data_IF_330633826793
#
_entry.id   IF_330633826793
#
_cell.length_a   1.000
_cell.length_b   1.000
_cell.length_c   1.000
_cell.angle_alpha   90.00
_cell.angle_beta   90.00
_cell.angle_gamma   90.00
#
_symmetry.space_group_name_H-M   'P 1'
#
loop_
_entity.id
_entity.type
_entity.pdbx_description
1 polymer ?
#
# COMPACT_ATOMS: atom_id res chain seq x y z
N UNK A 1 -10.83 -4.21 24.92
CA UNK A 1 -10.24 -3.73 23.69
C UNK A 1 -10.87 -3.78 22.57
N UNK A 2 -11.58 -3.04 22.44
CA UNK A 2 -12.60 -2.68 21.14
C UNK A 2 -12.83 -1.28 21.46
N UNK A 3 -12.50 -0.37 22.34
CA UNK A 3 -12.86 0.80 22.66
C UNK A 3 -11.90 1.99 21.59
N UNK A 4 -10.63 1.94 21.32
CA UNK A 4 -9.34 2.42 20.80
C UNK A 4 -9.78 2.71 19.38
N UNK A 5 -10.77 1.36 18.69
CA UNK A 5 -11.02 1.73 17.33
C UNK A 5 -12.08 2.79 16.84
N UNK A 6 -12.79 2.71 17.22
CA UNK A 6 -14.18 3.45 17.18
C UNK A 6 -13.68 5.17 17.25
N UNK A 7 -12.59 5.44 18.15
CA UNK A 7 -12.24 6.19 18.52
C UNK A 7 -10.74 7.38 17.81
N UNK A 8 -10.77 6.15 17.29
CA UNK A 8 -8.93 6.71 16.02
C UNK A 8 -9.03 5.98 15.26
N UNK A 9 -10.20 5.29 14.11
CA UNK A 9 -9.78 5.13 12.95
C UNK A 9 -8.29 3.85 12.53
N UNK A 10 -7.72 3.39 13.82
CA UNK A 10 -6.24 2.69 13.73
C UNK A 10 -6.05 1.54 12.12
N UNK A 11 -7.28 0.77 11.72
CA UNK A 11 -7.47 0.26 11.05
C UNK A 11 -7.89 0.53 9.44
N UNK A 12 -8.52 1.99 9.57
CA UNK A 12 -8.49 2.64 7.86
C UNK A 12 -7.68 2.70 7.08
N UNK A 13 -6.84 1.74 6.45
CA UNK A 13 -6.23 1.57 5.20
C UNK A 13 -6.62 2.44 4.15
N UNK A 14 -7.32 3.80 4.30
CA UNK A 14 -7.69 4.73 3.91
C UNK A 14 -6.73 5.80 3.46
N UNK A 15 -5.64 5.57 3.27
CA UNK A 15 -4.36 6.47 3.18
C UNK A 15 -4.77 6.16 1.31
N UNK A 16 -5.36 6.88 0.65
CA UNK A 16 -4.60 6.76 -0.82
C UNK A 16 -4.01 7.73 -1.42
N UNK A 17 -2.47 6.59 -1.03
CA UNK A 17 -1.07 7.16 -0.90
C UNK A 17 -0.91 7.07 -2.89
N UNK A 18 -1.44 6.28 -3.48
CA UNK A 18 -1.32 6.51 -5.08
C UNK A 18 -1.86 7.78 -5.52
N UNK A 19 -2.76 8.84 -4.66
CA UNK A 19 -3.51 9.88 -5.16
C UNK A 19 -2.39 11.23 -4.83
N UNK A 20 -1.77 10.92 -3.74
CA UNK A 20 -0.07 11.21 -3.27
C UNK A 20 0.61 11.61 -4.55
N UNK A 21 1.22 10.62 -4.77
CA UNK A 21 1.72 10.29 -5.99
C UNK A 21 1.53 10.63 -7.32
N UNK A 22 0.01 11.05 -7.77
CA UNK A 22 0.06 11.50 -8.61
C UNK A 22 -0.16 12.88 -8.22
N UNK A 23 -0.52 13.78 -7.15
CA UNK A 23 -0.65 15.22 -7.19
C UNK A 23 0.94 15.72 -7.11
N UNK A 24 2.02 14.89 -6.95
CA UNK A 24 3.11 15.37 -7.03
C UNK A 24 3.78 15.39 -8.64
N UNK A 25 2.97 14.81 -9.26
CA UNK A 25 3.25 14.38 -10.82
C UNK A 25 3.76 13.55 -10.92
N UNK A 26 4.13 12.64 -10.10
CA UNK A 26 4.64 11.36 -10.37
C UNK A 26 3.71 10.32 -11.18
N UNK A 27 3.59 8.94 -11.50
CA UNK A 27 2.84 7.54 -11.38
C UNK A 27 2.49 7.11 -10.40
N UNK A 28 1.44 6.72 -9.97
CA UNK A 28 1.21 5.51 -9.09
C UNK A 28 0.17 4.83 -9.36
N UNK A 29 0.16 3.98 -9.05
CA UNK A 29 -0.58 2.27 -8.80
C UNK A 29 -0.72 1.61 -7.42
N UNK A 30 -2.30 1.57 -7.13
CA UNK A 30 -2.72 1.02 -5.98
C UNK A 30 -2.36 -1.09 -6.47
N UNK A 31 -2.06 -2.00 -5.78
CA UNK A 31 -1.86 -3.34 -5.82
C UNK A 31 -2.51 -3.51 -5.02
N UNK A 32 -4.06 -4.44 -5.51
CA UNK A 32 -4.28 -5.08 -4.25
C UNK A 32 -4.45 -6.57 -4.30
N UNK A 33 -4.05 -6.86 -5.95
CA UNK A 33 -3.86 -8.40 -6.08
C UNK A 33 -2.11 -9.17 -6.23
N UNK A 34 -1.88 -9.84 -5.23
CA UNK A 34 -0.69 -9.86 -4.87
C UNK A 34 0.14 -10.44 -6.53
N UNK A 35 -0.65 -11.40 -7.53
CA UNK A 35 -0.39 -11.68 -8.85
C UNK A 35 -0.06 -10.55 -9.51
N UNK A 36 -0.44 -9.51 -9.01
CA UNK A 36 -0.09 -8.25 -9.92
C UNK A 36 1.28 -6.96 -9.71
N UNK A 37 1.99 -7.88 -8.84
CA UNK A 37 3.37 -7.48 -8.37
C UNK A 37 4.19 -7.44 -9.52
N UNK A 38 4.51 -8.51 -9.84
CA UNK A 38 5.73 -8.61 -11.28
C UNK A 38 4.66 -7.84 -12.12
N UNK A 39 4.06 -7.29 -12.56
CA UNK A 39 3.41 -6.59 -13.90
C UNK A 39 3.48 -5.14 -13.35
N UNK A 40 3.43 -4.75 -12.01
CA UNK A 40 3.24 -3.36 -11.36
C UNK A 40 4.92 -2.92 -11.72
N UNK A 41 6.02 -3.81 -11.09
CA UNK A 41 7.11 -3.80 -11.33
C UNK A 41 7.62 -3.11 -12.73
N UNK A 42 6.98 -4.31 -13.55
CA UNK A 42 7.51 -4.01 -15.11
C UNK A 42 6.72 -2.67 -15.89
N UNK A 43 5.77 -2.12 -15.09
CA UNK A 43 5.20 -1.22 -15.62
C UNK A 43 5.97 0.35 -15.19
N UNK A 44 6.09 0.32 -13.88
CA UNK A 44 7.10 1.00 -13.11
C UNK A 44 8.43 1.57 -13.86
N UNK A 45 9.12 0.17 -14.34
CA UNK A 45 10.25 0.45 -14.71
C UNK A 45 10.10 0.91 -16.13
N UNK A 46 9.17 0.96 -16.78
CA UNK A 46 8.58 1.86 -18.28
C UNK A 46 8.66 3.02 -18.04
N UNK A 47 7.57 3.31 -16.80
CA UNK A 47 7.57 4.65 -16.51
C UNK A 47 8.63 5.69 -16.02
N UNK A 48 9.58 4.65 -15.50
CA UNK A 48 10.89 5.47 -14.95
C UNK A 48 11.84 5.91 -16.42
N UNK A 49 11.79 5.13 -17.12
CA UNK A 49 13.04 4.69 -18.05
C UNK A 49 12.53 5.02 -19.32
N UNK A 50 11.10 5.25 -19.50
CA UNK A 50 10.71 6.12 -20.83
C UNK A 50 10.00 7.29 -20.54
N UNK A 51 9.35 7.87 -19.11
CA UNK A 51 8.77 8.95 -19.25
C UNK A 51 9.74 9.91 -18.00
N UNK A 52 10.73 9.59 -17.49
CA UNK A 52 11.66 9.96 -16.72
C UNK A 52 10.69 10.32 -15.22
N UNK A 53 9.51 9.98 -15.20
CA UNK A 53 8.45 10.00 -14.11
C UNK A 53 8.76 9.22 -12.78
N UNK A 54 9.00 9.71 -11.64
CA UNK A 54 8.81 9.24 -10.33
C UNK A 54 7.53 8.14 -10.08
N UNK A 55 7.46 7.02 -9.67
CA UNK A 55 6.99 6.27 -9.32
C UNK A 55 6.78 5.76 -8.11
N UNK A 56 5.32 5.28 -7.43
CA UNK A 56 4.97 4.89 -6.11
C UNK A 56 3.93 3.82 -6.67
N UNK A 57 4.73 2.71 -6.20
CA UNK A 57 3.38 1.64 -5.93
C UNK A 57 3.32 1.52 -4.49
N UNK A 58 2.09 1.03 -4.50
CA UNK A 58 0.90 0.85 -3.43
C UNK A 58 0.20 -0.59 -3.15
N UNK A 59 0.89 -1.36 -2.03
CA UNK A 59 0.30 -2.55 -2.10
C UNK A 59 -0.22 -2.55 -0.64
N UNK A 60 -1.49 -3.57 -1.05
CA UNK A 60 -2.67 -3.34 -0.24
C UNK A 60 -2.47 -4.69 0.36
N UNK A 61 -2.15 -5.00 2.13
CA UNK A 61 -1.88 -6.22 2.23
C UNK A 61 -3.10 -6.86 2.98
N UNK A 62 -3.95 -7.41 3.34
CA UNK A 62 -4.39 -8.15 4.59
C UNK A 62 -4.13 -8.01 5.72
N UNK A 63 -4.80 -7.60 6.62
CA UNK A 63 -4.68 -7.17 7.82
C UNK A 63 -4.04 -8.61 8.57
N UNK A 64 -2.91 -8.41 9.03
CA UNK A 64 -2.96 -9.40 10.16
C UNK A 64 -3.34 -9.92 11.22
N UNK A 65 -4.18 -10.95 11.08
CA UNK A 65 -5.05 -11.81 11.72
C UNK A 65 -4.02 -12.55 12.64
N UNK A 66 -2.86 -12.72 12.62
CA UNK A 66 -1.82 -13.99 14.04
C UNK A 66 -0.78 -12.88 14.68
N UNK A 67 -1.04 -12.94 15.59
CA UNK A 67 -0.95 -11.96 16.93
C UNK A 67 0.91 -12.97 17.19
N UNK A 68 1.52 -12.60 16.72
CA UNK A 68 2.97 -13.52 17.16
C UNK A 68 3.25 -12.98 18.52
N UNK A 69 3.39 -14.32 19.51
CA UNK A 69 3.77 -15.15 20.89
C UNK A 69 2.89 -14.27 21.71
N UNK A 70 1.77 -15.38 22.09
CA UNK A 70 1.58 -14.82 23.75
C UNK A 70 1.76 -16.51 24.24
N UNK A 71 2.83 -16.54 25.16
CA UNK A 71 3.45 -17.63 25.77
C UNK A 71 3.19 -16.71 27.27
N UNK A 72 2.20 -17.47 27.75
CA UNK A 72 1.59 -16.92 29.11
C UNK A 72 2.55 -16.94 30.02
N UNK A 73 3.00 -16.64 30.84
CA UNK A 73 4.19 -17.03 31.69
C UNK A 73 3.40 -17.32 32.81
#
# INVERSE_FOLDING_TARGET
>A
MADSHELYGTRDLGGNYADLGRAMGGYSERIEDPNQIAAAFTRARKVTEEEGRAVLLEFITSEETEVSHRRAF
#
